data_IF_167168895677
#
_entry.id   IF_167168895677
#
_cell.length_a   1.000
_cell.length_b   1.000
_cell.length_c   1.000
_cell.angle_alpha   90.00
_cell.angle_beta   90.00
_cell.angle_gamma   90.00
#
_symmetry.space_group_name_H-M   'P 1'
#
loop_
_entity.id
_entity.type
_entity.pdbx_description
1 polymer ?
#
# COMPACT_ATOMS: atom_id res chain seq x y z
N UNK A 1 10.80 17.96 8.44
CA UNK A 1 9.75 16.82 7.72
C UNK A 1 9.33 16.74 8.46
N UNK A 2 7.90 16.98 7.99
CA UNK A 2 6.24 17.19 9.12
C UNK A 2 5.98 15.40 9.12
N UNK A 3 5.20 14.89 9.87
CA UNK A 3 4.68 13.76 10.01
C UNK A 3 3.64 13.32 8.78
N UNK A 4 3.18 14.65 8.27
CA UNK A 4 2.39 14.49 6.80
C UNK A 4 3.34 13.80 5.48
N UNK A 5 4.07 14.52 5.43
CA UNK A 5 5.15 14.19 4.13
C UNK A 5 5.88 12.99 4.32
N UNK A 6 6.42 12.13 5.63
CA UNK A 6 6.65 10.97 5.25
C UNK A 6 5.79 10.12 4.82
N UNK A 7 3.97 10.20 5.53
CA UNK A 7 2.99 9.40 5.20
C UNK A 7 2.41 9.52 3.92
N UNK A 8 2.95 10.42 2.59
CA UNK A 8 2.06 10.28 1.33
C UNK A 8 3.47 10.54 0.91
N UNK A 9 2.94 10.07 -0.59
CA UNK A 9 4.16 9.98 -1.86
C UNK A 9 3.33 10.18 -2.97
N UNK A 10 3.99 10.53 -3.80
CA UNK A 10 3.41 11.01 -5.39
C UNK A 10 4.38 10.88 -6.38
N UNK A 11 4.02 9.47 -7.25
CA UNK A 11 4.70 9.87 -8.52
C UNK A 11 4.15 9.14 -9.33
N UNK A 12 4.18 9.33 -10.75
CA UNK A 12 3.97 8.67 -12.10
C UNK A 12 2.10 8.60 -11.88
N UNK A 13 1.63 9.91 -11.28
CA UNK A 13 -0.09 10.19 -11.59
C UNK A 13 -0.69 8.91 -10.21
N UNK A 14 0.32 8.25 -9.33
CA UNK A 14 -0.38 7.86 -8.19
C UNK A 14 0.02 8.34 -7.08
N UNK A 15 -0.80 8.93 -6.42
CA UNK A 15 -0.79 9.05 -4.77
C UNK A 15 -1.13 7.84 -3.74
N UNK A 16 0.16 7.42 -3.11
CA UNK A 16 0.12 6.68 -1.97
C UNK A 16 -0.19 7.45 -0.94
N UNK A 17 -0.78 6.95 0.26
CA UNK A 17 -0.82 7.43 1.19
C UNK A 17 -0.67 6.23 2.37
N UNK A 18 -0.10 6.79 3.74
CA UNK A 18 -0.03 5.36 4.61
C UNK A 18 -0.67 6.04 6.00
N UNK A 19 -1.54 5.38 6.17
CA UNK A 19 -2.24 5.41 7.33
C UNK A 19 -2.50 4.34 8.45
N UNK A 20 -1.99 4.21 9.97
CA UNK A 20 -1.97 3.16 10.82
C UNK A 20 -3.22 3.22 12.14
N UNK A 21 -4.15 2.48 11.66
CA UNK A 21 -4.91 1.96 12.73
C UNK A 21 -4.56 1.61 13.90
N UNK A 22 -5.56 1.47 14.84
CA UNK A 22 -5.50 0.45 16.00
C UNK A 22 -5.12 -1.06 15.76
N UNK A 23 -5.81 -1.39 14.87
CA UNK A 23 -5.70 -2.96 14.26
C UNK A 23 -4.46 -3.45 12.99
N UNK A 24 -4.96 -2.35 12.09
CA UNK A 24 -3.62 -2.54 10.96
C UNK A 24 -3.25 -1.18 10.34
N UNK A 25 -1.62 -1.64 9.43
CA UNK A 25 -0.87 -0.46 9.14
C UNK A 25 -1.87 -0.23 7.61
N UNK A 26 -2.12 0.58 6.76
CA UNK A 26 -2.52 0.70 5.51
C UNK A 26 -1.82 0.93 4.71
N UNK A 27 -1.69 0.78 3.60
CA UNK A 27 -0.81 1.60 2.37
C UNK A 27 -1.89 1.50 0.93
N UNK A 28 -2.62 2.93 1.06
CA UNK A 28 -3.06 2.95 0.10
C UNK A 28 -2.75 3.87 -1.49
N UNK A 29 -2.74 3.27 -2.89
CA UNK A 29 -2.45 3.72 -4.12
C UNK A 29 -4.07 4.04 -4.80
N UNK A 30 -3.92 5.52 -4.93
CA UNK A 30 -4.85 6.21 -5.74
C UNK A 30 -4.52 6.36 -7.05
N UNK A 31 -4.41 6.11 -7.97
CA UNK A 31 -4.17 6.03 -9.54
C UNK A 31 -5.19 7.50 -10.05
N UNK A 32 -4.96 8.62 -10.82
CA UNK A 32 -5.28 10.24 -11.26
C UNK A 32 -6.51 9.76 -11.90
N UNK A 33 -6.32 8.73 -12.78
CA UNK A 33 -7.36 8.28 -13.67
C UNK A 33 -7.77 6.90 -13.97
N UNK A 34 -7.22 6.14 -13.41
CA UNK A 34 -7.28 4.86 -12.70
C UNK A 34 -7.88 3.79 -11.67
N UNK A 35 -7.50 2.55 -12.25
CA UNK A 35 -8.05 1.79 -10.61
C UNK A 35 -7.47 2.32 -8.90
N UNK A 36 -7.66 1.94 -7.97
CA UNK A 36 -7.11 1.81 -6.55
C UNK A 36 -6.54 0.59 -6.01
N UNK A 37 -5.69 0.57 -5.55
CA UNK A 37 -5.48 -0.46 -4.65
C UNK A 37 -5.11 -0.21 -3.36
N UNK A 38 -5.37 -1.50 -2.36
CA UNK A 38 -4.39 -0.92 -0.71
C UNK A 38 -3.91 -2.26 -0.42
N UNK A 39 -2.63 -2.10 0.29
CA UNK A 39 -2.08 -3.06 1.17
C UNK A 39 -2.47 -3.06 2.62
N UNK A 40 -3.08 -3.75 3.42
CA UNK A 40 -3.21 -3.70 4.87
C UNK A 40 -2.56 -5.10 5.59
N UNK A 41 -1.77 -4.61 6.61
CA UNK A 41 -1.03 -5.10 7.44
C UNK A 41 -1.58 -5.43 8.99
N UNK A 42 -2.07 -6.37 9.46
CA UNK A 42 -2.39 -6.29 10.64
C UNK A 42 -0.74 -6.19 11.33
N UNK A 43 -1.58 -5.36 12.60
CA UNK A 43 -0.54 -4.64 13.83
C UNK A 43 -0.21 -5.77 14.71
N UNK A 44 -1.45 -6.49 14.96
CA UNK A 44 -1.33 -7.66 16.16
C UNK A 44 -1.04 -9.44 15.03
N UNK A 45 -0.55 -10.31 15.54
CA UNK A 45 -0.83 -11.31 14.92
C UNK A 45 0.42 -11.76 13.79
N UNK A 46 -0.23 -12.44 12.91
CA UNK A 46 0.78 -12.63 11.93
C UNK A 46 0.82 -12.01 10.97
N UNK A 47 2.12 -11.23 10.28
CA UNK A 47 2.24 -9.62 10.09
C UNK A 47 1.87 -10.27 8.40
N UNK A 48 0.87 -10.58 8.17
CA UNK A 48 0.36 -11.09 6.51
C UNK A 48 -0.27 -9.89 6.21
N UNK A 49 0.55 -9.67 4.55
CA UNK A 49 0.34 -8.50 3.98
C UNK A 49 -0.80 -8.89 3.23
N UNK A 50 -2.26 -8.02 3.28
CA UNK A 50 -3.26 -8.20 1.95
C UNK A 50 -3.54 -7.27 1.12
N UNK A 51 -3.83 -7.59 0.00
CA UNK A 51 -3.61 -6.69 -1.45
C UNK A 51 -5.47 -6.71 -1.46
N UNK A 52 -5.69 -5.20 -1.21
CA UNK A 52 -7.25 -5.28 -1.39
C UNK A 52 -7.25 -4.06 -2.70
N UNK A 53 -8.62 -3.75 -3.97
CA UNK A 53 -8.61 -3.22 -4.21
C UNK A 53 -9.07 -1.60 -3.63
N UNK A 54 -9.13 -1.50 -2.69
CA UNK A 54 -9.49 -0.43 -2.18
C UNK A 54 -9.15 -0.20 -0.73
N UNK A 55 -9.23 0.81 0.62
CA UNK A 55 -9.01 0.90 1.79
C UNK A 55 -9.90 -0.04 2.67
N UNK A 56 -11.07 0.20 2.55
CA UNK A 56 -11.98 -0.60 2.70
C UNK A 56 -12.37 -2.12 1.57
N UNK A 57 -11.95 -2.12 0.83
CA UNK A 57 -12.59 -3.00 0.11
C UNK A 57 -11.97 -4.92 0.42
N UNK A 58 -12.54 -5.69 -0.10
CA UNK A 58 -12.05 -7.05 0.39
C UNK A 58 -10.81 -7.54 -0.13
N UNK A 59 -10.77 -8.78 0.91
CA UNK A 59 -9.12 -8.85 0.64
C UNK A 59 -9.31 -9.97 -0.81
N UNK A 60 -8.33 -9.49 -1.63
CA UNK A 60 -8.39 -10.15 -2.77
C UNK A 60 -7.38 -11.43 -2.41
N UNK A 61 -5.57 -11.09 -2.39
CA UNK A 61 -4.74 -12.06 -1.82
C UNK A 61 -3.54 -12.01 -0.62
N UNK A 62 -3.45 -12.83 0.19
CA UNK A 62 -2.27 -12.70 1.03
C UNK A 62 -0.70 -12.92 0.74
N UNK A 63 0.07 -12.15 0.73
CA UNK A 63 1.78 -11.84 0.52
C UNK A 63 2.07 -11.94 2.42
N UNK A 64 3.52 -12.79 1.77
CA UNK A 64 4.93 -12.81 3.45
C UNK A 64 5.85 -11.44 3.23
N UNK A 65 5.59 -11.14 2.00
CA UNK A 65 7.04 -9.98 1.67
C UNK A 65 6.19 -9.31 0.76
N UNK A 66 6.59 -8.01 1.11
CA UNK A 66 5.96 -6.58 0.68
C UNK A 66 6.15 -5.95 -0.65
N UNK A 67 7.39 -6.60 -1.46
CA UNK A 67 7.52 -6.68 -2.71
C UNK A 67 6.55 -7.49 -3.40
N UNK A 68 6.15 -8.86 -3.11
CA UNK A 68 4.98 -9.30 -3.98
C UNK A 68 4.00 -8.78 -3.78
N UNK A 69 3.41 -8.10 -2.83
CA UNK A 69 2.25 -7.22 -2.59
C UNK A 69 2.75 -6.18 -3.40
N UNK A 70 3.22 -5.17 -3.50
CA UNK A 70 3.64 -4.40 -4.30
C UNK A 70 3.49 -4.99 -5.88
N UNK A 71 4.57 -6.31 -6.00
CA UNK A 71 4.08 -6.93 -7.88
C UNK A 71 2.65 -6.46 -7.56
N UNK A 72 1.49 -7.28 -6.85
CA UNK A 72 0.23 -7.30 -7.37
C UNK A 72 -0.43 -5.76 -7.30
N UNK A 73 0.18 -5.18 -6.36
CA UNK A 73 -0.66 -3.86 -6.83
C UNK A 73 -0.23 -2.34 -7.93
N UNK A 74 0.66 -3.39 -8.16
CA UNK A 74 1.18 -2.54 -9.77
C UNK A 74 0.76 -3.78 -10.61
N UNK A 75 -0.27 -4.57 -10.63
CA UNK A 75 -0.61 -4.95 -11.78
C UNK A 75 -2.14 -4.95 -11.34
N UNK A 76 -2.63 -4.10 -10.36
CA UNK A 76 -4.07 -3.86 -10.45
C UNK A 76 -3.97 -2.67 -10.48
N UNK A 77 -2.82 -1.71 -10.92
CA UNK A 77 -2.83 -0.41 -11.32
C UNK A 77 -2.57 -0.20 -12.55
N UNK A 78 -2.41 -1.53 -13.39
CA UNK A 78 -1.89 -1.42 -14.39
C UNK A 78 -0.07 -0.67 -14.72
N UNK A 79 0.20 -0.78 -13.72
CA UNK A 79 1.73 0.05 -13.55
C UNK A 79 2.84 -0.66 -13.61
N UNK A 80 4.02 -0.26 -13.89
CA UNK A 80 5.18 -1.29 -12.93
C UNK A 80 4.99 -1.24 -11.24
N UNK A 81 5.56 -2.16 -10.68
CA UNK A 81 6.06 -1.98 -9.19
C UNK A 81 7.17 -1.10 -8.74
N UNK A 82 7.64 -0.90 -9.67
CA UNK A 82 8.78 -0.10 -9.30
C UNK A 82 8.04 1.34 -9.76
N UNK A 83 7.48 1.88 -10.10
CA UNK A 83 6.65 3.40 -10.45
C UNK A 83 5.76 3.78 -9.25
N UNK A 84 5.93 2.79 -8.46
CA UNK A 84 4.94 3.07 -7.24
C UNK A 84 5.52 3.72 -6.22
N UNK A 85 4.84 5.02 -5.73
CA UNK A 85 5.54 5.88 -4.64
C UNK A 85 5.27 5.35 -3.20
N UNK A 86 6.36 4.93 -2.82
CA UNK A 86 6.32 4.21 -1.40
C UNK A 86 6.57 5.73 -0.42
N UNK A 87 6.09 5.94 0.52
CA UNK A 87 5.91 6.96 1.82
C UNK A 87 7.16 6.26 2.54
N UNK A 88 8.48 7.13 2.87
CA UNK A 88 9.26 6.46 3.88
C UNK A 88 8.38 5.99 5.09
N UNK A 89 7.27 6.15 6.15
CA UNK A 89 6.47 5.61 7.07
C UNK A 89 6.28 3.88 6.42
N UNK A 90 5.22 3.78 5.25
CA UNK A 90 5.71 2.19 4.87
C UNK A 90 6.95 1.52 4.44
N UNK A 91 7.99 1.85 4.44
CA UNK A 91 8.98 1.58 4.47
C UNK A 91 9.21 0.25 4.18
N UNK A 92 9.07 0.31 6.25
CA UNK A 92 8.86 -1.20 7.05
C UNK A 92 7.82 -1.77 6.77
N UNK A 93 7.05 -1.79 6.09
CA UNK A 93 5.73 -2.78 6.16
C UNK A 93 6.49 -4.30 5.23
N UNK A 94 6.04 -5.09 5.81
CA UNK A 94 6.50 -6.72 5.47
C UNK A 94 7.89 -7.18 5.99
N UNK A 95 8.32 -6.56 6.71
CA UNK A 95 9.49 -7.37 7.61
C UNK A 95 9.32 -7.22 9.34
#
# INVERSE_FOLDING_TARGET
MTDAEERTADANGITATYEETETERLLTFEHETGPTAAIAQNREGYAMLKVRPAADGDELERYYGFDMALDHVGELLGVSPHDLPIPDAAADMGM
#
